data_IF_115068552229
#
_entry.id   IF_115068552229
#
_cell.length_a   1.000
_cell.length_b   1.000
_cell.length_c   1.000
_cell.angle_alpha   90.00
_cell.angle_beta   90.00
_cell.angle_gamma   90.00
#
_symmetry.space_group_name_H-M   'P 1'
#
loop_
_entity.id
_entity.type
_entity.pdbx_description
1 polymer ?
#
# COMPACT_ATOMS: atom_id res chain seq x y z
N UNK A 1 8.66 -24.64 30.15
CA UNK A 1 7.98 -24.11 28.74
C UNK A 1 7.55 -25.09 28.17
N UNK A 2 6.53 -25.60 27.87
CA UNK A 2 6.21 -26.56 26.44
C UNK A 2 5.67 -25.02 25.12
N UNK A 3 6.72 -25.89 24.51
CA UNK A 3 6.47 -24.64 23.29
C UNK A 3 5.08 -25.10 22.19
N UNK A 4 4.34 -24.39 22.70
CA UNK A 4 3.19 -24.47 21.77
C UNK A 4 3.47 -24.63 20.50
N UNK A 5 3.89 -25.30 19.14
CA UNK A 5 4.07 -25.13 17.82
C UNK A 5 2.69 -24.79 17.60
N UNK A 6 2.40 -23.76 17.49
CA UNK A 6 1.69 -23.30 16.62
C UNK A 6 1.28 -23.59 14.92
N UNK A 7 0.36 -24.14 15.08
CA UNK A 7 -0.14 -24.93 13.93
C UNK A 7 0.13 -24.06 12.32
N UNK A 8 1.09 -23.64 11.70
CA UNK A 8 0.70 -22.98 10.31
C UNK A 8 -0.65 -22.93 9.73
N UNK A 9 -1.62 -22.41 10.22
CA UNK A 9 -2.91 -22.22 9.78
C UNK A 9 -2.66 -21.70 8.21
N UNK A 10 -3.23 -22.15 6.67
CA UNK A 10 -2.37 -21.88 5.85
C UNK A 10 -3.31 -20.30 5.66
N UNK A 11 -2.95 -19.03 5.23
CA UNK A 11 -3.18 -17.80 5.27
C UNK A 11 -4.43 -17.94 4.22
N UNK A 12 -5.50 -17.11 4.65
CA UNK A 12 -7.15 -17.12 3.54
C UNK A 12 -6.45 -16.28 1.97
N UNK A 13 -6.73 -17.23 1.02
CA UNK A 13 -6.64 -16.69 -0.42
C UNK A 13 -7.56 -15.96 -1.38
N UNK A 14 -8.93 -16.15 -0.21
CA UNK A 14 -10.08 -14.61 -1.10
C UNK A 14 -10.17 -13.89 -0.19
N UNK A 15 -10.04 -12.48 -0.60
CA UNK A 15 -10.07 -11.20 0.03
C UNK A 15 -11.13 -11.26 0.94
N UNK A 16 -12.48 -11.84 0.59
CA UNK A 16 -13.44 -11.94 1.81
C UNK A 16 -13.21 -12.42 2.75
N UNK A 17 -12.48 -13.59 3.08
CA UNK A 17 -12.14 -14.13 4.06
C UNK A 17 -10.48 -13.70 5.09
N UNK A 18 -10.53 -12.40 4.17
CA UNK A 18 -9.08 -11.48 5.30
C UNK A 18 -9.44 -10.94 6.07
N UNK A 19 -9.07 -11.14 6.94
CA UNK A 19 -10.18 -10.27 8.19
C UNK A 19 -9.52 -8.22 8.14
N UNK A 20 -10.31 -7.34 8.61
CA UNK A 20 -10.07 -6.07 8.44
C UNK A 20 -9.30 -5.76 9.29
N UNK A 21 -9.05 -6.28 10.36
CA UNK A 21 -7.92 -5.75 11.67
C UNK A 21 -8.26 -4.36 11.95
N UNK A 22 -9.38 -3.74 12.04
CA UNK A 22 -9.55 -2.07 12.40
C UNK A 22 -8.58 -1.84 13.38
N UNK A 23 -8.37 -2.45 14.37
CA UNK A 23 -7.78 -1.96 15.71
C UNK A 23 -7.18 -3.27 16.47
N UNK A 24 -5.67 -3.06 16.94
CA UNK A 24 -4.74 -4.12 17.86
C UNK A 24 -4.92 -3.02 19.57
N UNK A 25 -4.17 -4.51 20.29
CA UNK A 25 -3.85 -3.68 21.37
C UNK A 25 -2.49 -3.86 22.02
N UNK A 26 -1.92 -3.15 22.28
CA UNK A 26 -0.26 -3.22 22.70
C UNK A 26 -0.75 -3.35 24.02
N UNK A 27 0.26 -4.58 25.11
CA UNK A 27 -0.04 -4.57 26.46
C UNK A 27 1.58 -4.24 26.66
N UNK A 28 1.29 -3.40 27.78
CA UNK A 28 3.06 -2.98 28.52
C UNK A 28 2.80 -3.64 29.89
N UNK A 29 3.77 -4.96 30.14
CA UNK A 29 4.06 -4.99 31.44
C UNK A 29 5.22 -4.97 31.83
N UNK A 30 5.40 -3.94 33.06
CA UNK A 30 6.70 -3.38 33.60
C UNK A 30 6.91 -4.21 34.90
N UNK A 31 7.93 -4.52 35.59
CA UNK A 31 8.14 -5.40 36.97
C UNK A 31 8.93 -3.96 37.98
N UNK A 32 8.56 -4.17 39.00
CA UNK A 32 9.21 -3.39 39.84
C UNK A 32 9.28 -4.35 41.28
N UNK A 33 10.41 -4.16 41.51
CA UNK A 33 10.88 -5.66 42.10
C UNK A 33 10.02 -7.06 42.23
N UNK A 34 9.52 -7.77 42.65
CA UNK A 34 8.33 -8.74 42.60
C UNK A 34 6.99 -8.59 41.82
N UNK A 35 6.38 -7.28 42.12
CA UNK A 35 5.37 -7.22 41.52
C UNK A 35 5.31 -6.62 40.04
N UNK A 36 4.19 -6.95 39.29
CA UNK A 36 4.02 -7.02 37.52
C UNK A 36 2.59 -6.17 37.57
N UNK A 37 2.81 -5.16 36.80
CA UNK A 37 2.12 -4.27 36.35
C UNK A 37 1.58 -4.50 35.12
N UNK A 38 0.35 -4.36 34.59
CA UNK A 38 0.01 -4.38 33.47
C UNK A 38 -0.83 -3.66 32.94
N UNK A 39 -0.19 -2.48 31.80
CA UNK A 39 -1.19 -1.18 31.17
C UNK A 39 -1.84 -1.56 29.62
N UNK A 40 -2.78 -1.33 29.14
CA UNK A 40 -3.06 -2.21 27.43
C UNK A 40 -3.68 -0.52 27.03
N UNK A 41 -3.11 -0.29 25.91
CA UNK A 41 -3.53 0.99 24.72
C UNK A 41 -4.23 0.39 23.61
N UNK A 42 -5.23 0.40 22.91
CA UNK A 42 -5.78 0.14 21.71
C UNK A 42 -4.85 1.08 20.85
N UNK A 43 -4.67 0.77 19.70
CA UNK A 43 -4.62 1.39 18.79
C UNK A 43 -5.52 1.13 17.39
N UNK A 44 -5.99 1.96 16.61
CA UNK A 44 -6.90 2.01 15.63
C UNK A 44 -6.13 2.10 14.14
N UNK A 45 -6.46 0.92 13.07
CA UNK A 45 -5.96 1.20 11.64
C UNK A 45 -6.79 2.54 11.07
N UNK A 46 -8.63 1.89 11.40
CA UNK A 46 -9.78 3.00 11.42
C UNK A 46 -10.82 2.59 11.97
N UNK A 47 -11.61 3.38 12.73
CA UNK A 47 -12.91 3.22 13.65
C UNK A 47 -13.98 2.87 12.47
N UNK A 48 -15.07 2.77 13.76
CA UNK A 48 -16.45 2.19 12.68
C UNK A 48 -17.25 2.83 11.85
N UNK A 49 -16.68 4.63 11.92
CA UNK A 49 -17.63 5.31 10.85
C UNK A 49 -17.00 5.52 9.73
N UNK A 50 -15.70 4.80 9.42
CA UNK A 50 -15.47 4.26 8.08
C UNK A 50 -16.37 2.88 7.61
N UNK A 51 -16.56 3.05 6.38
CA UNK A 51 -17.63 2.10 5.55
C UNK A 51 -16.01 1.30 5.16
N UNK A 52 -16.29 -0.33 4.54
CA UNK A 52 -15.76 -1.05 4.08
C UNK A 52 -16.10 -1.90 3.35
N UNK A 53 -16.00 -2.27 1.72
CA UNK A 53 -16.83 -2.78 0.46
C UNK A 53 -15.43 -3.24 0.19
N UNK A 54 -15.31 -5.06 -0.13
CA UNK A 54 -15.13 -5.33 -1.02
C UNK A 54 -15.22 -5.10 -2.56
N UNK A 55 -13.92 -5.14 -3.26
CA UNK A 55 -14.17 -4.65 -4.76
C UNK A 55 -13.94 -6.01 -5.65
N UNK A 56 -14.43 -7.00 -6.26
CA UNK A 56 -14.39 -8.03 -6.95
C UNK A 56 -15.12 -7.79 -8.06
N UNK A 57 -13.88 -7.44 -9.52
CA UNK A 57 -14.69 -7.34 -10.72
C UNK A 57 -13.85 -7.72 -11.50
N UNK A 58 -13.86 -7.96 -13.06
CA UNK A 58 -13.16 -8.46 -14.34
C UNK A 58 -11.60 -7.60 -14.00
N UNK A 59 -10.44 -7.86 -13.93
CA UNK A 59 -9.25 -7.04 -13.26
C UNK A 59 -9.10 -6.09 -12.68
N UNK A 60 -9.94 -6.16 -11.74
CA UNK A 60 -9.78 -5.42 -10.18
C UNK A 60 -10.83 -6.31 -9.05
N UNK A 61 -9.55 -6.58 -8.13
CA UNK A 61 -9.58 -6.97 -6.99
C UNK A 61 -9.13 -6.20 -5.57
N UNK A 62 -10.20 -5.85 -4.35
CA UNK A 62 -9.51 -4.87 -3.71
C UNK A 62 -11.01 -4.69 -2.78
N UNK A 63 -10.13 -3.68 -1.57
CA UNK A 63 -10.94 -3.25 -0.40
C UNK A 63 -11.40 -1.96 -0.37
N UNK A 64 -12.22 -1.15 -0.55
CA UNK A 64 -12.70 0.15 -0.58
C UNK A 64 -13.24 0.49 0.83
N UNK A 65 -12.24 1.76 1.32
CA UNK A 65 -12.33 2.43 2.68
C UNK A 65 -13.06 3.98 2.29
N UNK A 66 -14.03 4.23 3.48
CA UNK A 66 -14.32 5.88 3.48
C UNK A 66 -15.41 6.26 4.54
N UNK A 67 -15.58 7.23 4.94
CA UNK A 67 -15.66 7.56 6.05
C UNK A 67 -17.45 7.55 5.48
N UNK A 68 -18.17 7.05 6.53
CA UNK A 68 -19.98 7.10 6.36
C UNK A 68 -20.20 8.50 6.34
N UNK A 69 -20.07 9.11 5.78
CA UNK A 69 -20.79 10.82 5.58
C UNK A 69 -21.00 11.00 4.46
N UNK A 70 -21.83 12.60 4.18
CA UNK A 70 -22.24 12.62 3.31
C UNK A 70 -21.07 13.37 2.04
N UNK A 71 -20.13 13.66 2.59
CA UNK A 71 -19.25 14.70 1.94
C UNK A 71 -18.30 13.84 0.49
N UNK A 72 -18.24 14.33 -0.04
CA UNK A 72 -17.10 13.59 -1.19
C UNK A 72 -15.62 13.77 -1.30
N UNK A 73 -15.14 12.67 -1.00
CA UNK A 73 -13.88 12.91 -0.49
C UNK A 73 -12.67 12.87 -1.78
N UNK A 74 -11.63 13.13 -1.57
CA UNK A 74 -10.48 13.13 -2.12
C UNK A 74 -10.36 11.07 -2.07
N UNK A 75 -9.90 10.75 -3.49
CA UNK A 75 -9.47 9.42 -3.56
C UNK A 75 -8.12 9.30 -3.61
N UNK A 76 -7.57 7.72 -3.24
CA UNK A 76 -6.56 6.96 -3.17
C UNK A 76 -6.47 5.61 -3.70
N UNK A 77 -5.64 5.39 -4.42
CA UNK A 77 -5.63 4.16 -5.11
C UNK A 77 -4.01 3.76 -3.92
N UNK A 78 -4.49 2.40 -3.43
CA UNK A 78 -3.14 1.76 -2.82
C UNK A 78 -2.55 0.95 -3.17
N UNK A 79 -1.84 0.85 -3.61
CA UNK A 79 -0.36 -0.45 -3.78
C UNK A 79 0.75 -0.39 -3.05
N UNK A 80 0.09 -1.72 -2.44
CA UNK A 80 1.60 -2.74 -1.73
C UNK A 80 2.77 -3.09 -2.56
N UNK A 81 3.97 -3.33 -1.92
CA UNK A 81 5.58 -3.42 -2.50
C UNK A 81 5.05 -5.23 -3.14
N UNK A 82 6.71 -5.55 -3.23
CA UNK A 82 6.93 -6.89 -3.15
C UNK A 82 5.92 -8.13 -2.08
N UNK A 83 5.32 -7.26 -1.04
CA UNK A 83 4.90 -8.74 0.33
C UNK A 83 3.23 -9.16 -0.76
N UNK A 84 2.69 -8.71 -1.98
CA UNK A 84 1.59 -9.77 -2.31
C UNK A 84 0.21 -9.60 -1.21
N UNK A 85 -0.90 -9.79 -1.84
CA UNK A 85 -1.87 -10.12 -1.25
C UNK A 85 -2.63 -8.85 -0.45
N UNK A 86 -4.09 -8.43 0.32
CA UNK A 86 -3.55 -7.38 0.22
C UNK A 86 -3.78 -6.65 1.81
N UNK A 87 -2.95 -7.20 2.69
CA UNK A 87 -3.20 -7.21 4.19
C UNK A 87 -2.17 -5.57 4.42
N UNK A 88 -1.26 -5.34 3.39
CA UNK A 88 -0.61 -4.26 3.49
C UNK A 88 -1.12 -3.04 2.63
N UNK A 89 -1.78 -3.25 2.12
CA UNK A 89 -2.44 -1.98 1.36
C UNK A 89 -3.91 -1.53 1.72
N UNK A 90 -4.15 -2.83 2.49
CA UNK A 90 -5.69 -2.56 2.93
C UNK A 90 -4.78 -1.64 4.74
N UNK A 91 -4.13 -2.14 4.96
CA UNK A 91 -3.94 -1.33 6.50
C UNK A 91 -3.27 0.26 6.23
N UNK A 92 -2.90 0.51 5.13
CA UNK A 92 -2.40 1.93 4.59
C UNK A 92 -3.88 2.70 4.05
N UNK A 93 -4.66 2.40 3.89
CA UNK A 93 -6.45 2.47 2.64
C UNK A 93 -6.88 2.51 4.52
N UNK A 94 -7.27 1.79 5.41
CA UNK A 94 -7.62 2.42 6.61
C UNK A 94 -7.39 3.82 7.04
N UNK A 95 -6.03 3.81 7.06
CA UNK A 95 -5.31 4.60 7.77
C UNK A 95 -5.53 6.37 7.01
N UNK A 96 -5.68 5.80 5.50
CA UNK A 96 -5.67 7.33 4.70
C UNK A 96 -7.42 7.44 4.81
N UNK A 97 -8.32 6.63 5.17
CA UNK A 97 -9.61 6.86 5.35
C UNK A 97 -10.27 7.55 6.80
N UNK A 98 -9.30 6.90 7.68
CA UNK A 98 -8.93 8.46 8.88
C UNK A 98 -8.65 9.14 8.85
N UNK A 99 -8.12 9.97 7.49
CA UNK A 99 -7.88 11.51 7.49
C UNK A 99 -8.45 11.48 6.39
N UNK A 100 -10.10 11.48 5.89
CA UNK A 100 -10.68 12.32 5.01
C UNK A 100 -10.48 11.41 3.60
N UNK A 101 -9.30 10.60 3.04
CA UNK A 101 -9.67 9.92 2.02
C UNK A 101 -10.58 8.95 1.36
N UNK A 102 -10.98 8.97 0.33
CA UNK A 102 -11.83 7.15 -0.30
C UNK A 102 -10.43 6.61 -0.74
N UNK A 103 -9.94 5.60 -0.14
CA UNK A 103 -9.03 4.47 0.22
C UNK A 103 -9.16 3.67 -1.02
N UNK A 104 -8.38 3.39 -1.97
CA UNK A 104 -8.83 2.00 -2.21
C UNK A 104 -7.68 1.07 -2.71
N UNK A 105 -7.47 0.22 -1.60
CA UNK A 105 -6.89 -1.07 -1.56
C UNK A 105 -6.54 -1.95 -2.86
N UNK A 106 -5.73 -1.86 -3.32
CA UNK A 106 -5.67 -2.74 -5.14
C UNK A 106 -4.68 -4.14 -4.09
N UNK A 107 -5.61 -5.13 -4.55
CA UNK A 107 -4.86 -6.54 -4.81
C UNK A 107 -4.87 -6.81 -6.51
N UNK A 108 -3.24 -7.08 -6.46
CA UNK A 108 -2.88 -7.13 -8.18
C UNK A 108 -2.00 -8.68 -8.15
N UNK A 109 -1.87 -9.45 -6.74
CA UNK A 109 -0.89 -10.73 -6.72
C UNK A 109 -1.22 -11.55 -5.60
N UNK A 110 -0.81 -12.65 -5.78
CA UNK A 110 -0.70 -13.62 -4.68
C UNK A 110 -2.04 -13.94 -3.69
N UNK A 111 -3.21 -14.09 -4.24
CA UNK A 111 -3.98 -14.54 -3.88
C UNK A 111 -5.53 -14.41 -4.83
N UNK A 112 -6.24 -15.63 -4.79
CA UNK A 112 -7.48 -16.29 -5.61
C UNK A 112 -8.29 -14.71 -6.53
N UNK A 113 -8.02 -15.22 -7.97
CA UNK A 113 -8.33 -14.56 -9.15
C UNK A 113 -7.75 -13.06 -9.15
N UNK A 114 -6.59 -13.22 -8.92
CA UNK A 114 -5.15 -12.29 -9.42
C UNK A 114 -3.79 -12.79 -9.97
N UNK A 115 -3.25 -12.19 -10.05
CA UNK A 115 -1.80 -12.81 -10.72
C UNK A 115 -0.94 -13.92 -9.42
N UNK A 116 -0.83 -15.45 -9.76
CA UNK A 116 -0.06 -15.73 -8.62
C UNK A 116 1.25 -15.42 -8.26
N UNK A 117 2.17 -14.02 -9.13
CA UNK A 117 2.79 -13.88 -8.76
C UNK A 117 3.30 -12.52 -9.38
N UNK A 118 4.41 -11.71 -8.98
CA UNK A 118 4.62 -10.57 -9.35
C UNK A 118 5.03 -10.40 -10.53
N UNK A 119 4.52 -10.74 -11.57
CA UNK A 119 5.39 -10.71 -13.41
C UNK A 119 3.99 -10.47 -14.39
N UNK A 120 4.21 -9.72 -15.02
CA UNK A 120 3.62 -8.88 -16.08
C UNK A 120 2.15 -8.51 -15.62
N UNK A 121 2.11 -7.95 -14.64
CA UNK A 121 0.91 -7.63 -14.51
C UNK A 121 0.45 -6.11 -15.01
N UNK A 122 -0.79 -6.15 -15.68
CA UNK A 122 -1.83 -5.17 -16.34
C UNK A 122 -1.51 -3.34 -15.68
N UNK A 123 -1.41 -2.72 -16.33
CA UNK A 123 -1.08 -1.73 -15.48
C UNK A 123 -2.92 -1.23 -15.82
N UNK A 124 -3.37 -1.73 -16.50
CA UNK A 124 -5.39 -1.55 -16.84
C UNK A 124 -6.10 -1.76 -15.51
N UNK A 125 -5.18 -2.50 -14.35
CA UNK A 125 -5.89 -2.86 -12.95
C UNK A 125 -6.05 -1.18 -12.39
N UNK A 126 -5.00 -0.36 -12.51
CA UNK A 126 -5.18 1.18 -12.37
C UNK A 126 -6.06 1.71 -13.19
N UNK A 127 -6.70 1.72 -14.30
CA UNK A 127 -7.22 1.91 -15.39
C UNK A 127 -9.23 2.28 -14.67
N UNK A 128 -8.77 0.07 -13.95
CA UNK A 128 -10.19 -0.21 -13.69
C UNK A 128 -10.10 0.60 -12.18
N UNK A 129 -9.20 0.86 -11.16
CA UNK A 129 -9.51 1.16 -10.11
C UNK A 129 -9.87 2.53 -10.50
N UNK A 130 -9.50 3.80 -11.13
CA UNK A 130 -10.25 4.79 -11.79
C UNK A 130 -11.12 4.65 -11.86
N UNK A 131 -12.04 3.89 -13.06
CA UNK A 131 -13.20 4.02 -13.32
C UNK A 131 -13.90 3.58 -12.17
N UNK A 132 -13.89 2.84 -11.44
CA UNK A 132 -14.41 2.37 -9.83
C UNK A 132 -14.53 3.51 -9.06
N UNK A 133 -13.47 4.24 -8.40
CA UNK A 133 -13.31 5.20 -8.09
C UNK A 133 -14.38 6.36 -8.51
N UNK A 134 -14.44 6.74 -9.55
CA UNK A 134 -15.19 7.73 -10.31
C UNK A 134 -16.80 7.24 -10.41
N UNK A 135 -17.25 5.81 -9.93
CA UNK A 135 -18.67 5.84 -10.28
C UNK A 135 -19.51 5.43 -8.18
N UNK A 136 -18.21 5.51 -7.81
CA UNK A 136 -18.31 5.94 -6.30
C UNK A 136 -19.15 7.18 -6.03
N UNK A 137 -20.48 7.29 -5.33
CA UNK A 137 -20.77 8.60 -5.18
C UNK A 137 -20.10 9.18 -3.88
N UNK A 138 -19.66 8.76 -3.18
CA UNK A 138 -18.92 9.38 -1.86
C UNK A 138 -16.89 9.83 -2.53
N UNK A 139 -17.41 9.86 -3.38
CA UNK A 139 -15.80 10.38 -3.96
C UNK A 139 -15.77 11.30 -4.85
N UNK A 140 -14.96 12.30 -5.04
CA UNK A 140 -14.71 13.47 -5.45
C UNK A 140 -13.96 12.85 -7.25
N UNK A 141 -14.82 12.22 -7.93
CA UNK A 141 -14.13 12.36 -9.34
C UNK A 141 -12.78 13.03 -9.99
N UNK A 142 -12.57 14.39 -9.64
CA UNK A 142 -11.74 15.34 -9.74
C UNK A 142 -10.77 15.19 -9.11
N UNK A 143 -10.53 14.31 -8.06
CA UNK A 143 -9.11 14.10 -7.06
C UNK A 143 -9.39 13.07 -6.82
N UNK A 144 -8.57 12.33 -8.03
CA UNK A 144 -8.02 10.28 -7.38
C UNK A 144 -6.80 10.78 -7.72
N UNK A 145 -5.33 10.39 -6.99
CA UNK A 145 -4.30 9.92 -6.62
C UNK A 145 -3.90 9.00 -6.42
N UNK A 146 -3.00 8.62 -6.32
CA UNK A 146 -2.00 6.98 -6.14
C UNK A 146 -1.09 6.64 -5.05
N UNK A 147 -1.11 6.11 -4.15
CA UNK A 147 -0.07 5.82 -3.54
C UNK A 147 0.73 4.22 -3.98
N UNK A 148 1.65 4.43 -3.84
CA UNK A 148 2.62 3.41 -3.96
C UNK A 148 3.97 3.02 -3.05
N UNK A 149 4.32 1.83 -2.85
CA UNK A 149 5.02 1.45 -2.02
C UNK A 149 5.95 0.14 -2.40
N UNK A 150 7.74 0.69 -2.62
CA UNK A 150 8.48 -0.45 -2.73
C UNK A 150 8.44 -0.35 -4.99
N UNK A 151 7.69 -2.07 -4.84
CA UNK A 151 7.03 -2.45 -6.19
C UNK A 151 6.36 -1.69 -6.34
N UNK A 152 4.99 -1.21 -6.01
CA UNK A 152 3.70 -0.28 -5.76
C UNK A 152 4.36 0.76 -6.28
N UNK A 153 5.78 1.41 -5.65
CA UNK A 153 6.31 3.27 -6.12
C UNK A 153 6.61 2.75 -7.71
N UNK A 154 7.01 2.05 -7.72
CA UNK A 154 7.35 1.35 -9.30
C UNK A 154 6.15 1.62 -10.64
N UNK A 155 4.79 0.71 -10.13
CA UNK A 155 3.95 0.46 -10.67
C UNK A 155 3.13 1.71 -10.64
N UNK A 156 2.93 2.75 -9.40
CA UNK A 156 2.50 3.97 -9.50
C UNK A 156 3.00 5.01 -10.12
N UNK A 157 4.28 5.22 -10.42
CA UNK A 157 5.10 6.47 -11.02
C UNK A 157 4.67 5.96 -12.59
N UNK A 158 4.78 4.29 -13.25
CA UNK A 158 4.45 4.26 -14.25
C UNK A 158 3.10 4.19 -14.75
N UNK A 159 2.21 3.98 -13.77
CA UNK A 159 0.55 4.30 -14.17
C UNK A 159 0.32 6.04 -13.81
N UNK A 160 1.26 6.50 -13.35
CA UNK A 160 0.87 7.70 -13.28
C UNK A 160 1.36 8.48 -14.97
N UNK A 161 2.47 7.88 -14.95
CA UNK A 161 2.67 8.25 -16.83
C UNK A 161 1.57 8.01 -18.05
N UNK A 162 0.95 6.92 -17.72
CA UNK A 162 -0.14 6.62 -18.99
C UNK A 162 -1.28 7.01 -18.75
N UNK A 163 -1.67 7.42 -16.84
CA UNK A 163 -3.84 7.59 -16.81
C UNK A 163 -3.47 9.58 -16.14
N UNK A 164 -3.96 10.30 -17.42
CA UNK A 164 -3.98 11.58 -16.73
C UNK A 164 -4.75 11.94 -16.09
N UNK A 165 -6.18 10.91 -15.51
CA UNK A 165 -6.65 11.28 -14.37
C UNK A 165 -6.06 10.90 -12.38
N UNK A 166 -4.63 10.29 -12.95
CA UNK A 166 -4.12 10.56 -11.40
C UNK A 166 -3.69 11.99 -11.24
N UNK A 167 -4.12 13.06 -10.18
CA UNK A 167 -3.61 13.91 -10.23
C UNK A 167 -2.93 14.34 -8.87
N UNK A 168 -2.62 13.20 -8.15
CA UNK A 168 -1.43 13.79 -7.14
C UNK A 168 -1.06 11.93 -6.59
N UNK A 169 0.74 11.99 -6.49
CA UNK A 169 1.39 10.64 -6.25
C UNK A 169 2.39 10.63 -5.25
N UNK A 170 2.00 10.00 -4.46
CA UNK A 170 2.67 9.46 -3.25
C UNK A 170 3.30 8.59 -3.76
N UNK A 171 4.97 8.34 -3.03
CA UNK A 171 5.61 6.56 -3.15
C UNK A 171 6.88 6.63 -1.92
N UNK A 172 6.15 5.78 -1.79
CA UNK A 172 7.47 5.45 -0.53
C UNK A 172 8.75 4.41 -0.78
N UNK A 173 9.81 5.03 -0.91
CA UNK A 173 11.35 4.06 -1.58
C UNK A 173 10.69 3.15 -3.01
N UNK A 174 10.38 4.20 -3.80
CA UNK A 174 10.26 3.65 -5.05
C UNK A 174 11.40 3.29 -5.69
N UNK A 175 11.41 2.63 -6.95
CA UNK A 175 12.59 2.55 -8.23
C UNK A 175 12.13 3.49 -9.07
N UNK A 176 13.30 3.90 -9.83
CA UNK A 176 13.14 5.17 -11.32
C UNK A 176 13.11 4.56 -12.28
N UNK A 177 12.99 3.26 -12.36
CA UNK A 177 13.02 2.18 -13.14
C UNK A 177 12.41 1.02 -13.46
N UNK A 178 11.50 0.35 -13.87
CA UNK A 178 11.13 -0.88 -14.06
C UNK A 178 11.90 -1.93 -14.24
N UNK A 179 11.87 -2.80 -13.01
CA UNK A 179 12.41 -4.33 -12.70
C UNK A 179 11.77 -5.03 -13.08
N UNK A 180 12.72 -6.19 -13.76
CA UNK A 180 11.78 -7.80 -13.93
C UNK A 180 10.96 -8.08 -12.83
N UNK A 181 10.27 -9.07 -12.76
CA UNK A 181 9.15 -9.73 -11.94
C UNK A 181 9.56 -10.53 -10.94
N UNK A 182 8.87 -10.33 -9.81
CA UNK A 182 9.30 -11.64 -8.74
C UNK A 182 8.51 -12.94 -8.51
N UNK A 183 8.93 -13.93 -8.88
CA UNK A 183 8.16 -15.20 -8.45
C UNK A 183 8.62 -16.19 -7.65
N UNK A 184 7.92 -17.27 -6.78
CA UNK A 184 8.25 -17.80 -5.68
C UNK A 184 10.01 -18.34 -5.79
N UNK A 185 10.03 -18.78 -7.19
CA UNK A 185 11.45 -19.03 -7.50
C UNK A 185 12.35 -18.37 -8.30
N UNK A 186 12.26 -17.09 -8.68
CA UNK A 186 13.25 -16.32 -8.67
C UNK A 186 12.79 -14.83 -8.46
N UNK A 187 14.11 -13.92 -8.14
CA UNK A 187 14.15 -12.76 -7.56
C UNK A 187 13.97 -11.56 -9.07
N UNK A 188 14.57 -12.55 -9.96
CA UNK A 188 14.41 -11.67 -11.20
C UNK A 188 14.01 -12.67 -12.16
N UNK A 189 12.53 -12.64 -12.21
CA UNK A 189 12.11 -13.03 -13.80
C UNK A 189 12.44 -12.99 -15.20
N UNK A 190 12.17 -13.77 -15.80
CA UNK A 190 12.56 -13.36 -17.38
C UNK A 190 11.57 -12.50 -17.84
N UNK A 191 10.58 -11.87 -17.46
CA UNK A 191 9.31 -11.14 -17.34
C UNK A 191 9.55 -9.54 -16.93
N UNK A 192 9.06 -9.00 -16.98
CA UNK A 192 8.96 -7.67 -16.87
C UNK A 192 7.80 -7.91 -15.12
N UNK A 193 7.82 -7.33 -14.54
CA UNK A 193 6.92 -6.61 -13.86
C UNK A 193 5.50 -6.47 -13.70
N UNK A 194 5.94 -5.47 -15.28
CA UNK A 194 4.36 -4.65 -15.53
C UNK A 194 4.25 -5.31 -17.07
N UNK A 195 2.77 -5.23 -17.48
CA UNK A 195 2.53 -4.95 -18.59
C UNK A 195 1.89 -3.87 -19.10
N UNK A 196 0.95 -3.29 -20.19
CA UNK A 196 0.26 -2.56 -20.72
C UNK A 196 0.17 -2.69 -22.44
N UNK A 197 -1.41 -2.89 -22.29
CA UNK A 197 -2.21 -3.09 -23.76
C UNK A 197 -1.25 -4.62 -24.29
N UNK A 198 -1.61 -5.55 -23.49
CA UNK A 198 -0.59 -6.81 -23.56
C UNK A 198 0.51 -6.89 -24.29
N UNK A 199 0.99 -5.68 -23.67
CA UNK A 199 2.68 -5.72 -24.03
C UNK A 199 3.70 -5.53 -22.82
N UNK A 200 4.60 -6.15 -22.40
CA UNK A 200 5.82 -6.38 -21.26
C UNK A 200 6.40 -4.67 -21.63
N UNK A 201 6.35 -4.04 -20.70
CA UNK A 201 6.91 -3.05 -19.98
C UNK A 201 8.43 -3.42 -20.53
N UNK A 202 9.73 -2.22 -20.91
CA UNK A 202 10.80 -2.78 -20.95
C UNK A 202 11.08 -2.85 -19.01
N UNK A 203 11.87 -3.44 -18.60
CA UNK A 203 12.40 -3.74 -17.47
C UNK A 203 13.99 -3.77 -17.32
N UNK A 204 14.58 -3.70 -16.30
CA UNK A 204 15.87 -4.44 -15.94
C UNK A 204 16.33 -5.38 -14.98
N UNK A 205 16.79 -6.40 -15.45
CA UNK A 205 16.71 -7.56 -15.26
C UNK A 205 18.41 -7.18 -13.63
N UNK A 206 17.90 -7.56 -12.39
CA UNK A 206 19.44 -7.93 -11.35
C UNK A 206 20.00 -8.52 -11.92
N UNK A 207 21.43 -7.91 -12.23
CA UNK A 207 22.52 -8.76 -12.13
C UNK A 207 23.14 -9.11 -10.36
N UNK A 208 23.36 -10.36 -10.37
CA UNK A 208 24.14 -11.05 -9.59
C UNK A 208 25.27 -10.57 -8.83
N UNK A 209 25.82 -9.30 -9.18
CA UNK A 209 26.62 -8.53 -8.31
C UNK A 209 25.78 -7.60 -7.53
N UNK A 210 24.70 -6.89 -8.39
CA UNK A 210 24.03 -5.74 -7.75
C UNK A 210 22.73 -6.23 -6.41
N UNK A 211 23.16 -7.68 -6.48
CA UNK A 211 22.21 -8.07 -5.58
C UNK A 211 22.81 -8.57 -3.84
N UNK A 212 24.64 -8.88 -3.88
CA UNK A 212 25.25 -8.88 -3.06
C UNK A 212 25.35 -7.44 -1.68
N UNK A 213 25.35 -5.94 -2.41
CA UNK A 213 25.15 -5.31 -1.42
C UNK A 213 23.77 -5.03 -1.01
N UNK A 214 22.68 -5.05 -1.64
CA UNK A 214 21.38 -5.39 -0.75
C UNK A 214 20.69 -6.49 0.10
N UNK A 215 21.54 -7.40 -0.10
CA UNK A 215 21.39 -8.96 0.82
C UNK A 215 22.73 -8.71 2.03
N UNK A 216 24.05 -8.23 1.61
CA UNK A 216 24.71 -7.62 2.97
C UNK A 216 24.55 -6.75 3.97
N UNK A 217 23.30 -5.80 3.32
CA UNK A 217 22.60 -4.59 3.90
C UNK A 217 21.19 -4.84 4.33
N UNK A 218 20.88 -6.60 4.39
CA UNK A 218 20.08 -7.17 4.77
C UNK A 218 20.13 -7.48 6.37
N UNK A 219 20.88 -6.96 6.98
CA UNK A 219 20.75 -6.92 8.41
C UNK A 219 20.77 -6.05 9.69
N UNK A 220 20.39 -6.22 10.75
CA UNK A 220 19.27 -5.51 10.94
C UNK A 220 20.21 -3.98 11.48
N UNK A 221 20.23 -3.29 10.42
CA UNK A 221 20.36 -1.65 10.15
C UNK A 221 19.80 -0.66 9.57
N UNK A 222 19.02 0.14 9.71
CA UNK A 222 18.33 1.49 9.29
C UNK A 222 18.38 1.65 7.73
N UNK A 223 16.74 1.56 7.14
CA UNK A 223 16.30 2.52 6.59
C UNK A 223 16.43 4.50 6.99
N UNK A 224 17.62 4.78 7.33
CA UNK A 224 17.56 6.04 8.27
C UNK A 224 16.50 7.04 7.37
N UNK A 225 16.49 6.97 6.21
CA UNK A 225 15.55 7.87 5.48
C UNK A 225 14.61 7.45 4.75
N UNK A 226 12.98 7.70 5.31
CA UNK A 226 11.98 7.14 4.12
C UNK A 226 11.82 8.39 3.35
N UNK A 227 13.07 8.58 2.20
CA UNK A 227 11.93 8.94 1.36
C UNK A 227 10.87 8.89 0.40
N UNK A 228 9.82 10.02 0.35
CA UNK A 228 8.66 10.10 -0.13
C UNK A 228 8.82 11.14 -0.75
N UNK A 229 8.56 10.82 -2.19
CA UNK A 229 8.88 11.59 -3.14
C UNK A 229 6.96 11.77 -3.59
N UNK A 230 6.68 13.24 -3.49
CA UNK A 230 5.69 13.83 -3.92
C UNK A 230 5.31 14.54 -5.20
N UNK A 231 5.52 13.59 -6.06
CA UNK A 231 5.13 14.57 -7.63
C UNK A 231 4.04 15.12 -7.80
N UNK A 232 3.61 16.46 -8.40
CA UNK A 232 2.60 17.36 -8.86
C UNK A 232 2.48 17.06 -10.32
N UNK A 233 1.70 16.34 -11.07
CA UNK A 233 1.37 16.98 -12.56
C UNK A 233 0.68 18.01 -12.71
N UNK A 234 1.54 18.96 -13.17
CA UNK A 234 0.82 20.65 -13.04
C UNK A 234 0.52 20.53 -14.24
N UNK A 235 -1.02 20.95 -14.57
CA UNK A 235 -1.73 21.63 -14.80
C UNK A 235 -3.01 22.59 -13.80
N UNK A 236 -2.83 22.64 -13.10
CA UNK A 236 -3.74 23.61 -12.19
C UNK A 236 -3.01 25.19 -12.26
N UNK A 237 -3.77 26.17 -12.47
CA UNK A 237 -3.36 27.44 -12.46
C UNK A 237 -3.23 27.58 -11.15
N UNK A 238 -2.23 28.31 -10.64
CA UNK A 238 -1.27 28.74 -8.86
C UNK A 238 -2.08 27.91 -7.49
N UNK A 239 -1.38 27.29 -6.74
CA UNK A 239 -1.30 27.38 -5.71
C UNK A 239 -1.80 26.01 -4.64
N UNK A 240 -1.20 25.04 -5.55
CA UNK A 240 -1.82 23.33 -4.79
C UNK A 240 -0.90 23.42 -3.57
N UNK A 241 0.33 23.97 -3.71
CA UNK A 241 0.84 23.78 -2.04
C UNK A 241 0.34 24.65 -0.80
N UNK A 242 -1.08 25.38 -1.25
CA UNK A 242 -2.12 26.08 -0.39
C UNK A 242 -3.57 24.98 -0.11
N UNK A 243 -3.80 23.85 -0.64
CA UNK A 243 -4.78 23.36 -0.85
C UNK A 243 -4.30 22.65 0.63
N UNK A 244 -5.55 22.16 1.11
CA UNK A 244 -5.70 21.44 2.57
C UNK A 244 -5.41 20.07 2.32
N UNK A 245 -6.63 19.42 1.57
CA UNK A 245 -6.42 18.38 1.09
C UNK A 245 -5.06 17.72 0.59
N UNK A 246 -4.01 18.80 0.53
CA UNK A 246 -2.62 17.97 -0.25
C UNK A 246 -2.09 18.21 1.12
N UNK A 247 -2.01 18.81 2.12
CA UNK A 247 -1.27 19.01 3.04
C UNK A 247 -1.72 17.93 4.05
N UNK A 248 -3.22 17.69 4.13
CA UNK A 248 -3.44 16.48 4.67
C UNK A 248 -2.83 15.60 4.04
N UNK A 249 -2.79 14.78 2.93
CA UNK A 249 -1.97 13.78 1.81
C UNK A 249 -0.72 14.05 2.78
N UNK A 250 0.00 14.67 2.49
CA UNK A 250 1.68 14.56 2.45
C UNK A 250 1.63 14.53 4.53
N UNK A 251 0.86 15.26 5.21
CA UNK A 251 0.69 14.77 7.16
C UNK A 251 0.77 13.24 6.48
N UNK A 252 -0.35 12.67 6.27
CA UNK A 252 -0.78 11.22 6.27
C UNK A 252 0.38 10.33 5.70
N UNK A 253 1.32 11.02 4.16
CA UNK A 253 2.07 10.24 4.18
C UNK A 253 3.89 9.92 4.97
N UNK A 254 3.86 11.00 5.62
CA UNK A 254 5.00 11.70 6.48
C UNK A 254 4.51 10.62 7.90
N UNK A 255 2.79 10.29 7.99
CA UNK A 255 2.65 9.77 9.37
C UNK A 255 2.64 8.39 9.41
N UNK A 256 2.77 7.76 7.88
CA UNK A 256 2.46 6.27 7.55
C UNK A 256 4.06 6.27 7.30
N UNK A 257 4.82 6.77 7.29
CA UNK A 257 6.41 6.56 6.97
C UNK A 257 6.78 6.53 8.45
N UNK A 258 6.39 7.58 9.02
CA UNK A 258 6.64 7.46 10.93
C UNK A 258 6.41 6.55 11.11
N UNK A 259 4.97 5.32 11.12
CA UNK A 259 4.26 4.82 12.11
C UNK A 259 5.27 3.55 11.46
N UNK A 260 5.46 3.31 10.39
CA UNK A 260 6.47 2.46 9.53
C UNK A 260 7.98 2.29 10.39
N UNK A 261 8.28 3.23 10.55
CA UNK A 261 9.67 3.54 11.49
C UNK A 261 9.35 3.72 13.10
N UNK A 262 8.37 4.18 13.33
CA UNK A 262 8.00 3.82 14.98
C UNK A 262 7.94 2.62 15.45
N UNK A 263 6.41 1.50 14.60
CA UNK A 263 6.25 0.11 14.50
C UNK A 263 7.89 -0.73 14.84
N UNK A 264 8.89 -0.35 13.82
CA UNK A 264 10.26 -0.88 13.92
C UNK A 264 11.26 -0.57 15.23
N UNK A 265 10.60 0.76 15.66
CA UNK A 265 11.13 1.22 17.28
C UNK A 265 10.96 0.58 18.45
N UNK A 266 9.17 0.32 18.47
CA UNK A 266 8.64 -0.58 19.82
C UNK A 266 9.11 -2.01 19.80
N UNK A 267 10.76 -2.34 19.23
CA UNK A 267 11.41 -3.43 19.55
C UNK A 267 13.03 -3.22 20.12
N UNK A 268 12.83 -2.67 20.41
CA UNK A 268 14.18 -1.75 21.17
C UNK A 268 13.09 -1.32 22.62
#
# INVERSE_FOLDING_TARGET
MTTVRVKNKSLPQSIKDVPQNRSYTINFTFTIGSDIFTESIKRYYCTDDVLCKDVDSKMLKGRFFVKNDTIKHPAVIVLSGSDGRIEKAQSIAQCLSMEGFAALAVCYFGMDGVSPSLEKIPLEIVENAIRYLKAESSVDKNKIGIYGRSKGGEMALEAASIFSDIRFIAVTSPSCITYAGLTEKSLNSKFSSWSYKGKELPCKHFKFIDTLPMIIKMMPWQMNNTFIIVLIYSFLPGNALFCEDFRMFVKCALSLSSWQNKARWCKL
#
